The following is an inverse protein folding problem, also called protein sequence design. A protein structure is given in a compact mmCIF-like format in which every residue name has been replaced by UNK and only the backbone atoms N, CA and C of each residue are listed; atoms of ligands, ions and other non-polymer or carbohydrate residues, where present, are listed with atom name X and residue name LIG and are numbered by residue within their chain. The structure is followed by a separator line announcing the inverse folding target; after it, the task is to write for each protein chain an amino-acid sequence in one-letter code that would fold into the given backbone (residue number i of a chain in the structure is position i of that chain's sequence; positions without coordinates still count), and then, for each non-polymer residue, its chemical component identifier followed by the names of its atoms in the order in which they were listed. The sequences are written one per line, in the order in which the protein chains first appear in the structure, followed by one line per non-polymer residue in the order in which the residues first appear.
data_IF_473722026164
#
_entry.id   IF_473722026164
#
_cell.length_a   1.000
_cell.length_b   1.000
_cell.length_c   1.000
_cell.angle_alpha   90.00
_cell.angle_beta   90.00
_cell.angle_gamma   90.00
#
_symmetry.space_group_name_H-M   'P 1'
#
loop_
_entity.id
_entity.type
_entity.pdbx_description
1 polymer ?
#
# COMPACT_ATOMS: atom_id res chain seq x y z
N UNK A 1 -20.78 15.36 -30.91
CA UNK A 1 -20.73 15.70 -29.16
C UNK A 1 -20.07 14.49 -28.68
N UNK A 2 -18.86 14.89 -27.49
CA UNK A 2 -17.79 14.17 -26.77
C UNK A 2 -18.85 13.79 -25.38
N UNK A 3 -19.09 12.62 -25.09
CA UNK A 3 -19.41 11.57 -23.53
C UNK A 3 -18.46 12.33 -22.76
N UNK A 4 -18.61 13.17 -22.12
CA UNK A 4 -17.61 13.50 -20.32
C UNK A 4 -18.33 12.73 -19.73
N UNK A 5 -18.97 11.76 -19.60
CA UNK A 5 -18.28 11.10 -18.18
C UNK A 5 -17.44 10.68 -17.56
N UNK A 6 -17.47 11.93 -16.85
CA UNK A 6 -16.44 11.98 -15.61
C UNK A 6 -16.78 11.14 -14.67
N UNK A 7 -15.92 10.06 -15.05
CA UNK A 7 -15.35 8.89 -14.03
C UNK A 7 -14.68 9.37 -12.67
N UNK A 8 -15.61 9.49 -11.77
CA UNK A 8 -15.13 10.33 -10.15
C UNK A 8 -14.34 9.05 -9.95
N UNK A 9 -12.35 10.07 -9.61
CA UNK A 9 -11.97 9.41 -9.26
C UNK A 9 -11.01 9.66 -8.23
N UNK A 10 -11.76 9.31 -6.66
CA UNK A 10 -11.92 9.32 -5.64
C UNK A 10 -9.78 8.73 -4.85
N UNK A 11 -9.58 9.80 -4.19
CA UNK A 11 -8.35 9.10 -3.84
C UNK A 11 -8.36 8.83 -2.33
N UNK A 12 -7.86 8.05 -1.73
CA UNK A 12 -7.99 7.66 -0.01
C UNK A 12 -6.41 7.58 -0.02
N UNK A 13 -6.29 8.32 1.48
CA UNK A 13 -5.17 8.43 1.97
C UNK A 13 -5.12 7.22 3.17
N UNK A 14 -3.82 6.87 3.42
CA UNK A 14 -3.68 5.63 4.54
C UNK A 14 -2.99 6.88 5.61
N UNK A 15 -3.10 6.57 6.93
CA UNK A 15 -2.05 7.62 7.72
C UNK A 15 -1.28 6.51 8.63
N UNK A 16 -0.34 5.78 8.19
CA UNK A 16 0.47 5.08 8.69
C UNK A 16 1.97 5.30 9.42
N UNK A 17 2.47 6.57 8.96
CA UNK A 17 3.62 7.00 9.52
C UNK A 17 4.35 7.86 10.51
N UNK A 18 2.52 8.07 11.36
CA UNK A 18 2.99 9.03 12.20
C UNK A 18 2.48 8.39 12.86
N UNK A 19 3.42 7.42 13.69
CA UNK A 19 3.79 6.05 14.49
C UNK A 19 5.16 6.82 15.05
N UNK A 20 4.94 6.47 16.46
CA UNK A 20 6.69 6.23 17.53
C UNK A 20 7.34 5.40 16.86
N UNK A 21 7.14 4.16 16.32
CA UNK A 21 8.42 3.50 15.72
C UNK A 21 6.59 2.66 14.87
N UNK A 22 7.83 2.68 13.80
CA UNK A 22 7.04 1.41 12.18
C UNK A 22 6.92 0.02 12.91
N UNK A 23 6.59 -1.08 12.53
CA UNK A 23 6.32 -2.26 13.00
C UNK A 23 5.40 -2.88 11.71
N UNK A 24 5.82 -4.09 11.10
CA UNK A 24 5.88 -5.16 10.00
C UNK A 24 3.77 -4.90 10.13
N UNK A 25 3.20 -4.69 11.07
CA UNK A 25 1.75 -5.16 11.35
C UNK A 25 1.28 -3.82 10.81
N UNK A 26 1.65 -2.70 11.29
CA UNK A 26 1.56 -1.15 10.51
C UNK A 26 1.94 -1.26 8.88
N UNK A 27 2.62 -1.66 8.57
CA UNK A 27 3.07 -1.83 7.21
C UNK A 27 2.11 -2.79 6.44
N UNK A 28 1.81 -3.88 7.11
CA UNK A 28 1.04 -4.93 6.67
C UNK A 28 -0.65 -4.45 6.54
N UNK A 29 -0.97 -4.40 7.32
CA UNK A 29 -2.43 -3.65 7.44
C UNK A 29 -2.62 -2.19 6.78
N UNK A 30 -1.95 -1.68 6.74
CA UNK A 30 -2.07 -0.66 5.38
C UNK A 30 -1.81 -1.01 3.70
N UNK A 31 -0.90 -2.50 3.68
CA UNK A 31 -0.46 -2.66 2.67
C UNK A 31 -1.95 -3.75 1.91
N UNK A 32 -2.79 -4.15 3.09
CA UNK A 32 -3.72 -5.03 3.14
C UNK A 32 -5.40 -4.27 3.09
N UNK A 33 -5.40 -2.59 3.01
CA UNK A 33 -6.11 -2.08 3.64
C UNK A 33 -7.24 -2.13 2.24
N UNK A 34 -8.78 -2.72 2.54
CA UNK A 34 -9.54 -2.75 1.55
C UNK A 34 -8.86 -2.96 0.09
N UNK A 35 -8.59 -4.16 -0.29
CA UNK A 35 -7.54 -4.46 -1.48
C UNK A 35 -8.96 -4.27 -2.70
N UNK A 36 -9.99 -4.78 -2.54
CA UNK A 36 -11.13 -5.31 -3.12
C UNK A 36 -11.57 -3.32 -3.83
N UNK A 37 -11.68 -2.40 -3.13
CA UNK A 37 -11.71 -1.34 -3.51
C UNK A 37 -10.64 -0.24 -3.78
N UNK A 38 -9.43 -0.72 -3.56
CA UNK A 38 -8.27 0.19 -3.42
C UNK A 38 -7.64 -0.18 -4.43
N UNK A 39 -7.04 0.21 -5.85
CA UNK A 39 -6.55 -0.87 -6.72
C UNK A 39 -5.23 -0.33 -7.28
N UNK A 40 -4.73 0.94 -6.77
CA UNK A 40 -3.46 1.15 -6.79
C UNK A 40 -3.05 1.90 -5.51
N UNK A 41 -2.15 1.50 -5.41
CA UNK A 41 -1.52 2.07 -3.75
C UNK A 41 -0.14 2.64 -3.98
N UNK A 42 0.58 3.85 -3.88
CA UNK A 42 1.27 5.01 -3.93
C UNK A 42 1.95 5.28 -2.77
N UNK A 43 3.66 4.56 -2.21
CA UNK A 43 4.14 4.37 -1.64
C UNK A 43 5.43 4.99 -1.54
N UNK A 44 6.38 6.01 -0.91
CA UNK A 44 7.12 7.07 -0.65
C UNK A 44 7.87 6.10 0.64
N UNK A 45 7.39 6.04 1.55
CA UNK A 45 8.39 5.06 2.49
C UNK A 45 9.33 3.98 2.39
N UNK A 46 10.61 3.93 3.11
CA UNK A 46 11.38 2.65 3.06
C UNK A 46 12.44 2.60 4.63
N UNK A 47 13.34 1.83 3.99
CA UNK A 47 14.71 2.13 4.54
C UNK A 47 15.50 3.68 4.79
N UNK A 48 16.21 3.79 5.75
CA UNK A 48 16.66 5.30 6.09
C UNK A 48 17.40 5.76 4.44
N UNK A 49 17.61 6.38 3.69
CA UNK A 49 18.40 6.49 2.84
C UNK A 49 19.66 7.83 3.44
N UNK A 50 20.54 6.45 3.89
CA UNK A 50 21.99 6.74 4.24
C UNK A 50 23.40 6.23 3.68
N UNK A 51 22.47 5.46 2.66
CA UNK A 51 23.32 4.28 1.57
C UNK A 51 24.58 3.21 2.81
N UNK A 52 23.91 3.01 3.59
CA UNK A 52 24.26 2.05 4.12
C UNK A 52 23.10 0.79 4.92
N UNK A 53 21.96 1.34 5.07
CA UNK A 53 20.82 0.62 5.56
C UNK A 53 20.24 -0.34 4.66
N UNK A 54 20.29 -1.54 4.77
CA UNK A 54 20.09 -2.60 3.59
C UNK A 54 18.67 -3.25 5.02
N UNK A 55 17.85 -3.10 4.50
CA UNK A 55 16.06 -3.34 5.21
C UNK A 55 15.05 -3.41 3.78
N UNK A 56 14.05 -4.24 4.29
CA UNK A 56 12.63 -5.02 3.53
C UNK A 56 11.69 -5.00 4.14
N UNK A 57 10.56 -5.31 3.01
CA UNK A 57 9.23 -5.51 4.04
C UNK A 57 9.68 -7.12 4.91
N UNK A 58 9.16 -7.37 6.27
CA UNK A 58 9.22 -8.18 7.26
C UNK A 58 7.86 -9.16 6.54
N UNK A 59 7.70 -10.20 7.45
CA UNK A 59 6.67 -11.05 7.05
C UNK A 59 5.34 -11.23 6.81
N UNK A 60 4.80 -10.69 7.81
CA UNK A 60 3.78 -9.61 7.44
C UNK A 60 3.25 -9.26 6.39
N UNK A 61 4.05 -8.08 6.15
CA UNK A 61 4.15 -7.20 5.33
C UNK A 61 4.24 -7.75 4.01
N UNK A 62 5.37 -8.77 3.65
CA UNK A 62 5.42 -9.71 2.20
C UNK A 62 4.09 -10.31 2.01
N UNK A 63 3.60 -11.10 3.23
CA UNK A 63 2.16 -11.53 2.84
C UNK A 63 1.27 -11.10 2.88
N UNK A 64 1.43 -9.74 2.72
CA UNK A 64 0.46 -8.71 2.23
C UNK A 64 0.25 -8.44 1.11
N UNK A 65 1.32 -7.85 0.40
CA UNK A 65 1.79 -7.66 -0.88
C UNK A 65 1.10 -8.59 -1.99
N UNK A 66 1.85 -10.13 -1.13
CA UNK A 66 2.05 -11.29 -2.21
C UNK A 66 0.27 -11.76 -2.24
N UNK A 67 -0.51 -11.55 -1.37
CA UNK A 67 -1.86 -11.68 -1.41
C UNK A 67 -2.79 -10.45 -2.49
N UNK A 68 -2.20 -9.31 -1.80
CA UNK A 68 -2.96 -8.49 -2.79
C UNK A 68 -2.26 -8.48 -4.43
N UNK A 69 -1.41 -8.54 -4.86
CA UNK A 69 -1.01 -9.50 -6.16
C UNK A 69 -2.17 -10.17 -6.55
N UNK A 70 -1.94 -11.87 -6.25
CA UNK A 70 -2.65 -12.85 -6.22
C UNK A 70 -3.49 -12.76 -6.61
N UNK A 71 -4.72 -12.46 -5.06
CA UNK A 71 -5.97 -12.66 -5.03
C UNK A 71 -6.91 -11.97 -5.43
N UNK A 72 -6.56 -10.74 -5.32
CA UNK A 72 -7.45 -9.35 -5.59
C UNK A 72 -7.57 -8.73 -7.09
N UNK A 73 -7.31 -9.69 -8.20
CA UNK A 73 -7.45 -9.63 -9.44
C UNK A 73 -8.27 -10.65 -10.43
N UNK A 74 -8.84 -11.64 -9.52
CA UNK A 74 -9.26 -12.60 -9.53
C UNK A 74 -11.07 -12.45 -9.98
N UNK A 75 -11.20 -11.71 -11.21
CA UNK A 75 -12.21 -11.96 -11.23
C UNK A 75 -12.77 -12.76 -12.25
#
# INVERSE_FOLDING_TARGET
MADKRLTARWFCGIRMLDQPYMTDLIEANSMGHEPHKIHIYSASWGPTDDGRTVDGPRNATMRAIVRGVNEVRVK
#
